data_IF_653620838314
#
_entry.id   IF_653620838314
#
_cell.length_a   1.000
_cell.length_b   1.000
_cell.length_c   1.000
_cell.angle_alpha   90.00
_cell.angle_beta   90.00
_cell.angle_gamma   90.00
#
_symmetry.space_group_name_H-M   'P 1'
#
loop_
_entity.id
_entity.type
_entity.pdbx_description
1 polymer ?
#
# COMPACT_ATOMS: atom_id res chain seq x y z
N UNK A 1 10.71 -17.37 0.62
CA UNK A 1 10.34 -15.94 1.45
C UNK A 1 8.75 -16.33 1.05
N UNK A 2 8.09 -16.42 2.37
CA UNK A 2 6.79 -16.46 2.73
C UNK A 2 5.65 -15.21 2.12
N UNK A 3 4.26 -14.88 2.37
CA UNK A 3 3.90 -14.34 2.68
C UNK A 3 4.01 -13.08 3.71
N UNK A 4 4.29 -13.72 5.02
CA UNK A 4 4.18 -12.56 5.56
C UNK A 4 6.26 -11.96 6.10
N UNK A 5 6.94 -13.07 5.96
CA UNK A 5 7.95 -12.11 5.18
C UNK A 5 8.19 -11.24 4.04
N UNK A 6 7.22 -10.95 3.28
CA UNK A 6 6.97 -9.77 2.03
C UNK A 6 6.06 -8.82 2.73
N UNK A 7 5.49 -8.88 3.42
CA UNK A 7 4.63 -8.00 4.92
C UNK A 7 5.68 -7.46 5.33
N UNK A 8 6.31 -8.25 6.34
CA UNK A 8 7.53 -7.29 7.09
C UNK A 8 8.48 -6.88 6.51
N UNK A 9 8.90 -7.27 4.83
CA UNK A 9 9.66 -6.17 4.61
C UNK A 9 9.46 -4.87 3.94
N UNK A 10 8.15 -5.11 3.28
CA UNK A 10 7.11 -4.12 2.88
C UNK A 10 6.94 -2.78 3.77
N UNK A 11 6.15 -3.11 5.28
CA UNK A 11 6.62 -2.12 6.55
C UNK A 11 7.38 -1.78 6.81
N UNK A 12 8.92 -2.40 7.05
CA UNK A 12 9.96 -2.02 7.14
C UNK A 12 10.43 -0.89 6.15
N UNK A 13 10.48 -1.15 4.69
CA UNK A 13 10.64 -0.36 3.93
C UNK A 13 9.49 1.29 3.90
N UNK A 14 8.63 0.73 3.88
CA UNK A 14 7.24 2.30 4.25
C UNK A 14 7.18 2.90 5.59
N UNK A 15 8.12 2.21 6.73
CA UNK A 15 7.97 2.50 7.88
C UNK A 15 9.36 3.74 7.74
N UNK A 16 10.22 3.50 7.13
CA UNK A 16 11.67 4.26 6.91
C UNK A 16 11.49 5.08 6.16
N UNK A 17 10.96 4.76 4.71
CA UNK A 17 10.45 6.15 3.79
C UNK A 17 8.97 6.24 3.13
N UNK A 18 8.70 6.62 4.16
CA UNK A 18 6.94 6.46 3.87
C UNK A 18 6.70 7.13 2.93
N UNK A 19 7.39 8.24 2.14
CA UNK A 19 7.40 8.75 0.61
C UNK A 19 7.07 7.84 -0.49
N UNK A 20 7.75 6.81 -0.37
CA UNK A 20 7.96 5.95 -1.76
C UNK A 20 6.28 5.59 -1.99
N UNK A 21 5.59 5.46 -1.40
CA UNK A 21 4.28 4.42 -1.95
C UNK A 21 3.42 5.80 -2.91
N UNK A 22 3.17 5.01 -3.83
CA UNK A 22 2.13 5.56 -4.81
C UNK A 22 0.63 6.24 -4.52
N UNK A 23 0.69 7.14 -4.81
CA UNK A 23 -0.37 7.80 -4.24
C UNK A 23 -1.65 8.03 -5.60
N UNK A 24 -1.78 7.15 -6.87
CA UNK A 24 -2.29 7.04 -7.92
C UNK A 24 -4.31 6.81 -7.11
N UNK A 25 -4.25 6.07 -6.13
CA UNK A 25 -5.69 5.50 -5.50
C UNK A 25 -5.92 6.36 -4.96
N UNK A 26 -5.19 7.34 -4.25
CA UNK A 26 -5.84 8.51 -3.83
C UNK A 26 -6.39 9.82 -4.17
N UNK A 27 -5.99 9.86 -5.93
CA UNK A 27 -6.25 10.58 -6.93
C UNK A 27 -7.74 9.88 -6.90
N UNK A 28 -8.03 8.91 -7.56
CA UNK A 28 -9.40 8.11 -7.90
C UNK A 28 -10.34 8.14 -7.09
N UNK A 29 -10.11 8.14 -5.44
CA UNK A 29 -11.31 7.85 -4.20
C UNK A 29 -11.31 9.16 -3.59
N UNK A 30 -10.23 10.23 -4.32
CA UNK A 30 -10.73 11.30 -3.35
C UNK A 30 -10.27 11.17 -2.05
N UNK A 31 -9.12 10.75 -1.95
CA UNK A 31 -8.44 10.36 -0.39
C UNK A 31 -6.89 11.03 0.20
N UNK A 32 -7.25 12.23 -0.03
CA UNK A 32 -5.73 12.89 0.12
C UNK A 32 -4.94 12.14 1.36
N UNK A 33 -3.63 12.49 0.66
CA UNK A 33 -2.70 11.38 1.59
C UNK A 33 -2.85 9.52 1.79
N UNK A 34 -3.56 9.53 1.20
CA UNK A 34 -3.77 7.75 1.05
C UNK A 34 -2.69 7.26 -0.28
N UNK A 35 -1.43 6.70 0.61
CA UNK A 35 -0.40 6.09 -0.65
C UNK A 35 -0.82 4.28 -0.38
N UNK A 36 -0.04 3.47 -1.35
CA UNK A 36 0.19 2.45 -1.40
C UNK A 36 1.42 1.82 -1.72
N UNK A 37 1.56 0.58 -1.33
CA UNK A 37 2.54 -0.20 -1.75
C UNK A 37 2.63 -2.21 -2.08
N UNK A 38 2.73 -2.08 -3.46
CA UNK A 38 2.52 -3.63 -3.69
C UNK A 38 3.69 -4.54 -3.33
N UNK A 39 3.24 -5.77 -2.44
CA UNK A 39 3.53 -6.56 -1.77
C UNK A 39 4.89 -7.25 -3.60
N UNK A 40 6.03 -7.58 -3.01
CA UNK A 40 7.02 -8.06 -3.71
C UNK A 40 6.38 -9.62 -3.70
N UNK A 41 6.02 -10.47 -5.44
CA UNK A 41 5.53 -11.40 -5.78
C UNK A 41 4.24 -12.48 -5.02
N UNK A 42 3.52 -11.19 -4.05
CA UNK A 42 2.14 -10.99 -3.99
C UNK A 42 1.24 -10.35 -4.28
N UNK A 43 0.03 -10.89 -5.18
CA UNK A 43 -0.95 -9.86 -5.23
C UNK A 43 -1.61 -8.86 -4.55
N UNK A 44 -0.95 -8.52 -3.76
CA UNK A 44 -1.59 -7.54 -2.25
C UNK A 44 -1.05 -6.33 -2.22
N UNK A 45 -1.64 -4.87 -1.94
CA UNK A 45 -1.32 -3.61 -1.80
C UNK A 45 -1.58 -3.42 -0.48
N UNK A 46 -0.44 -2.71 -0.08
CA UNK A 46 -0.46 -1.62 1.66
C UNK A 46 -0.99 -0.63 1.72
N UNK A 47 -2.39 -0.47 1.65
CA UNK A 47 -2.73 0.66 1.90
C UNK A 47 -2.33 2.11 3.02
N UNK A 48 -1.91 2.74 3.23
CA UNK A 48 -1.27 3.65 4.42
C UNK A 48 -1.87 4.95 4.14
N UNK A 49 -1.41 5.97 4.96
CA UNK A 49 -1.32 7.16 5.22
C UNK A 49 0.37 7.74 6.28
N UNK A 50 0.88 8.35 5.97
CA UNK A 50 1.73 8.89 6.48
C UNK A 50 1.70 9.98 7.32
N UNK A 51 1.99 9.65 8.94
CA UNK A 51 1.87 10.61 9.64
C UNK A 51 3.05 11.13 10.10
N UNK A 52 3.35 12.49 11.26
CA UNK A 52 4.06 12.67 11.58
C UNK A 52 5.17 11.80 12.46
N UNK A 53 5.03 10.56 12.91
CA UNK A 53 5.93 9.51 13.62
C UNK A 53 5.64 8.39 13.33
N UNK A 54 4.89 8.09 12.57
CA UNK A 54 4.33 6.97 11.91
C UNK A 54 3.68 6.81 10.65
N UNK A 55 3.40 5.38 10.41
CA UNK A 55 2.83 5.13 9.20
C UNK A 55 1.45 4.34 9.99
N UNK A 56 -0.24 5.19 9.16
CA UNK A 56 -1.20 4.03 9.66
C UNK A 56 -1.31 3.47 8.94
N UNK A 57 -1.26 1.97 8.72
CA UNK A 57 -2.13 1.05 7.86
C UNK A 57 -3.62 0.49 7.86
N UNK A 58 -3.91 1.42 6.88
CA UNK A 58 -5.53 1.33 7.01
C UNK A 58 -6.01 -0.26 6.14
N UNK A 59 -5.58 -0.88 5.22
CA UNK A 59 -5.66 -2.36 4.30
C UNK A 59 -4.71 -2.86 4.09
N UNK A 60 -4.80 -4.22 3.62
CA UNK A 60 -4.36 -4.88 2.87
C UNK A 60 -4.75 -5.76 1.71
N UNK A 61 -5.29 -5.22 1.01
CA UNK A 61 -5.98 -5.62 -0.19
C UNK A 61 -5.68 -6.77 -1.31
N UNK A 62 -6.46 -7.42 -2.16
CA UNK A 62 -6.06 -8.24 -3.13
C UNK A 62 -6.17 -7.11 -4.41
N UNK A 63 -4.99 -6.99 -5.05
CA UNK A 63 -5.42 -5.95 -6.35
C UNK A 63 -6.15 -6.58 -7.53
N UNK A 64 -6.40 -7.83 -7.05
CA UNK A 64 -7.16 -8.02 -8.28
C UNK A 64 -8.98 -9.27 -8.05
N UNK A 65 -8.74 -8.87 -6.57
CA UNK A 65 -9.89 -9.52 -5.92
C UNK A 65 -10.98 -8.08 -5.34
N UNK A 66 -10.15 -7.13 -4.61
CA UNK A 66 -10.82 -6.48 -3.99
C UNK A 66 -10.82 -4.85 -4.51
N UNK A 67 -9.47 -4.68 -5.34
CA UNK A 67 -9.63 -3.63 -6.62
C UNK A 67 -10.16 -4.00 -7.95
N UNK A 68 -11.48 -2.65 -7.86
CA UNK A 68 -12.34 -3.15 -9.32
C UNK A 68 -11.30 -3.22 -11.03
N UNK A 69 -11.50 -3.88 -11.77
CA UNK A 69 -10.39 -3.81 -13.45
C UNK A 69 -10.34 -2.36 -13.77
N UNK A 70 -11.10 -1.06 -13.35
CA UNK A 70 -10.85 -0.06 -13.82
C UNK A 70 -9.86 0.56 -13.47
N UNK A 71 -9.55 0.26 -12.28
CA UNK A 71 -8.36 0.72 -10.79
C UNK A 71 -7.22 0.14 -11.28
N UNK A 72 -6.96 -0.86 -11.93
CA UNK A 72 -5.70 -1.54 -11.99
C UNK A 72 -5.22 -0.81 -12.79
N UNK A 73 -4.49 0.47 -13.04
CA UNK A 73 -3.41 0.57 -13.76
C UNK A 73 -1.94 0.57 -14.07
#
# INVERSE_FOLDING_TARGET
MNFIDALEKAYDHISRNPGTGSASYAYELSLPGLRFWPLTRFPYLVFYFEQPDCIDVWRLLHGQRDIPAWMQT
#
